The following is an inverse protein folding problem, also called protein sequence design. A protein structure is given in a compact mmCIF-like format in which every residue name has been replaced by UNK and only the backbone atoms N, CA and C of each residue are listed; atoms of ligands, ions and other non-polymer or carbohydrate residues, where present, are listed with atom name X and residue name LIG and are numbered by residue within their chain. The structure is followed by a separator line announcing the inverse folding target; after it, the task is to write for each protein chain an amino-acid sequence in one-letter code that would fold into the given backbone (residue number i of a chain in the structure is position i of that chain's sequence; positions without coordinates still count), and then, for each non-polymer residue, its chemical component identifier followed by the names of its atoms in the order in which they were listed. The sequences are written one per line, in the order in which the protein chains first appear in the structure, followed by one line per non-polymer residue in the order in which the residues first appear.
data_IF_922533094197
#
_entry.id   IF_922533094197
#
_cell.length_a   1.000
_cell.length_b   1.000
_cell.length_c   1.000
_cell.angle_alpha   90.00
_cell.angle_beta   90.00
_cell.angle_gamma   90.00
#
_symmetry.space_group_name_H-M   'P 1'
#
loop_
_entity.id
_entity.type
_entity.pdbx_description
1 polymer ?
#
# COMPACT_ATOMS: atom_id res chain seq x y z
N UNK A 1 -104.59 -66.14 -28.20
CA UNK A 1 -105.30 -64.82 -27.35
C UNK A 1 -105.03 -64.85 -25.50
N UNK A 2 -105.46 -65.99 -25.17
CA UNK A 2 -104.94 -66.13 -23.66
C UNK A 2 -103.82 -65.86 -23.25
N UNK A 3 -103.08 -67.53 -24.03
CA UNK A 3 -101.55 -67.54 -23.67
C UNK A 3 -100.96 -66.99 -24.48
N UNK A 4 -101.15 -66.36 -25.11
CA UNK A 4 -100.23 -64.95 -25.83
C UNK A 4 -99.61 -63.90 -25.16
N UNK A 5 -101.62 -63.56 -24.19
CA UNK A 5 -101.17 -62.37 -23.01
C UNK A 5 -100.44 -62.95 -22.13
N UNK A 6 -100.19 -64.23 -21.38
CA UNK A 6 -99.49 -64.29 -20.48
C UNK A 6 -98.24 -64.22 -21.09
N UNK A 7 -97.70 -64.67 -22.16
CA UNK A 7 -95.66 -64.97 -23.04
C UNK A 7 -95.71 -63.16 -22.84
N UNK A 8 -96.80 -62.55 -23.47
CA UNK A 8 -96.58 -61.16 -23.78
C UNK A 8 -96.72 -60.17 -22.24
N UNK A 9 -97.10 -60.42 -20.90
CA UNK A 9 -96.51 -60.34 -19.54
C UNK A 9 -95.90 -61.03 -19.10
N UNK A 10 -95.50 -61.51 -19.38
CA UNK A 10 -93.84 -62.62 -18.74
C UNK A 10 -92.75 -62.17 -19.43
N UNK A 11 -92.91 -61.61 -20.52
CA UNK A 11 -91.68 -60.96 -21.59
C UNK A 11 -91.30 -59.50 -21.29
N UNK A 12 -92.76 -59.28 -20.60
CA UNK A 12 -92.34 -57.68 -20.09
C UNK A 12 -91.89 -57.49 -18.91
N UNK A 13 -92.49 -58.24 -17.97
CA UNK A 13 -91.58 -58.19 -16.50
C UNK A 13 -90.21 -58.94 -17.12
N UNK A 14 -89.59 -59.35 -17.57
CA UNK A 14 -87.98 -59.92 -17.91
C UNK A 14 -87.43 -59.04 -18.62
N UNK A 15 -87.95 -58.03 -19.06
CA UNK A 15 -87.72 -57.01 -19.76
C UNK A 15 -87.34 -55.54 -18.68
N UNK A 16 -88.00 -55.63 -17.86
CA UNK A 16 -88.45 -54.75 -16.61
C UNK A 16 -87.43 -55.07 -15.55
N UNK A 17 -86.97 -56.52 -15.66
CA UNK A 17 -85.81 -56.99 -14.68
C UNK A 17 -84.68 -56.72 -15.49
N UNK A 18 -84.76 -56.86 -16.68
CA UNK A 18 -83.13 -56.57 -17.21
C UNK A 18 -83.03 -55.06 -17.21
N UNK A 19 -83.87 -54.28 -17.32
CA UNK A 19 -83.91 -52.90 -16.95
C UNK A 19 -83.23 -52.34 -15.93
N UNK A 20 -83.84 -53.15 -14.69
CA UNK A 20 -83.36 -52.62 -13.45
C UNK A 20 -81.70 -53.15 -13.31
N UNK A 21 -81.28 -54.33 -13.87
CA UNK A 21 -80.42 -54.54 -13.55
C UNK A 21 -78.80 -54.07 -14.67
N UNK A 22 -79.58 -53.84 -15.94
CA UNK A 22 -78.83 -52.87 -16.50
C UNK A 22 -78.11 -51.59 -15.74
N UNK A 23 -79.46 -51.25 -15.35
CA UNK A 23 -79.18 -49.67 -14.87
C UNK A 23 -78.53 -49.85 -13.64
N UNK A 24 -78.32 -51.22 -12.76
CA UNK A 24 -77.42 -51.77 -11.16
C UNK A 24 -76.29 -51.71 -12.19
N UNK A 25 -75.67 -52.32 -13.05
CA UNK A 25 -74.66 -52.25 -14.06
C UNK A 25 -73.76 -51.43 -14.36
N UNK A 26 -74.83 -50.41 -15.01
CA UNK A 26 -74.07 -48.67 -14.97
C UNK A 26 -73.72 -48.00 -14.10
N UNK A 27 -74.68 -48.41 -12.87
CA UNK A 27 -74.29 -47.53 -11.70
C UNK A 27 -72.79 -47.96 -10.66
N UNK A 28 -72.47 -49.30 -10.83
CA UNK A 28 -71.79 -49.95 -10.29
C UNK A 28 -70.00 -49.80 -11.00
N UNK A 29 -70.35 -49.62 -12.35
CA UNK A 29 -69.37 -49.10 -13.14
C UNK A 29 -68.18 -47.81 -12.69
N UNK A 30 -69.73 -46.92 -12.87
CA UNK A 30 -69.45 -45.84 -12.86
C UNK A 30 -69.00 -45.50 -11.37
N UNK A 31 -69.25 -46.40 -10.47
CA UNK A 31 -68.27 -46.18 -9.14
C UNK A 31 -67.42 -47.06 -9.08
N UNK A 32 -67.24 -47.73 -9.68
CA UNK A 32 -65.50 -48.47 -10.09
C UNK A 32 -64.61 -47.49 -10.99
N UNK A 33 -65.41 -46.80 -11.99
CA UNK A 33 -64.26 -45.90 -13.17
C UNK A 33 -63.79 -44.81 -11.68
N UNK A 34 -64.92 -44.25 -10.72
CA UNK A 34 -64.55 -42.99 -9.80
C UNK A 34 -63.31 -43.54 -8.32
N UNK A 35 -63.35 -44.97 -8.16
CA UNK A 35 -62.52 -45.84 -7.41
C UNK A 35 -61.09 -45.75 -8.05
N UNK A 36 -61.00 -46.10 -9.07
CA UNK A 36 -59.83 -45.82 -9.78
C UNK A 36 -59.19 -45.06 -10.42
N UNK A 37 -60.11 -43.36 -10.67
CA UNK A 37 -59.25 -42.46 -10.38
C UNK A 37 -58.54 -41.82 -9.41
N UNK A 38 -59.43 -42.30 -8.04
CA UNK A 38 -58.90 -41.90 -6.91
C UNK A 38 -57.86 -43.04 -6.88
N UNK A 39 -57.61 -43.89 -6.90
CA UNK A 39 -56.50 -44.46 -6.86
C UNK A 39 -55.02 -44.56 -7.88
N UNK A 40 -55.72 -43.55 -8.69
CA UNK A 40 -54.49 -43.11 -9.62
C UNK A 40 -54.09 -41.81 -9.46
N UNK A 41 -54.94 -41.14 -8.47
CA UNK A 41 -54.39 -39.58 -8.08
C UNK A 41 -53.37 -39.76 -6.98
N UNK A 42 -53.32 -41.31 -6.13
CA UNK A 42 -52.37 -41.34 -5.15
C UNK A 42 -51.38 -41.44 -5.61
N UNK A 43 -50.76 -41.44 -7.02
CA UNK A 43 -49.66 -41.62 -7.39
C UNK A 43 -48.76 -43.05 -7.14
N UNK A 44 -47.56 -43.35 -7.29
CA UNK A 44 -47.00 -44.69 -6.92
C UNK A 44 -46.96 -44.65 -5.54
N UNK A 45 -47.54 -45.66 -4.74
CA UNK A 45 -47.53 -45.84 -3.47
C UNK A 45 -46.03 -46.62 -2.72
N UNK A 46 -45.31 -46.07 -2.02
CA UNK A 46 -43.97 -46.55 -1.78
C UNK A 46 -44.07 -48.07 -1.23
N UNK A 47 -43.04 -48.34 -1.57
CA UNK A 47 -43.01 -49.97 -0.51
C UNK A 47 -43.31 -49.51 0.59
N UNK A 48 -44.52 -50.48 1.49
CA UNK A 48 -44.83 -49.87 2.47
C UNK A 48 -43.99 -51.75 2.88
N UNK A 49 -43.34 -50.83 4.30
CA UNK A 49 -42.69 -52.12 5.12
C UNK A 49 -43.84 -53.30 5.68
N UNK A 50 -43.55 -54.08 6.12
CA UNK A 50 -44.31 -55.08 6.30
C UNK A 50 -45.03 -54.93 7.66
N UNK A 51 -44.40 -54.51 8.44
CA UNK A 51 -45.00 -53.83 9.74
C UNK A 51 -46.35 -53.31 9.94
N UNK A 52 -46.89 -53.01 8.80
CA UNK A 52 -47.90 -51.85 8.66
C UNK A 52 -49.48 -52.83 8.24
N UNK A 53 -48.81 -54.14 7.34
CA UNK A 53 -50.31 -54.84 7.17
C UNK A 53 -50.41 -56.18 8.11
N UNK A 54 -49.83 -56.07 9.33
CA UNK A 54 -50.58 -56.88 10.25
C UNK A 54 -51.62 -56.17 11.17
N UNK A 55 -51.43 -54.76 10.96
CA UNK A 55 -52.78 -54.27 12.06
C UNK A 55 -53.60 -54.37 11.51
N UNK A 56 -54.70 -53.87 12.87
CA UNK A 56 -56.50 -53.45 12.41
C UNK A 56 -56.31 -52.04 11.93
N UNK A 57 -57.31 -51.71 11.06
CA UNK A 57 -57.77 -50.45 10.46
C UNK A 57 -57.97 -49.01 11.47
N UNK A 58 -58.21 -49.84 12.62
CA UNK A 58 -58.37 -48.51 13.63
C UNK A 58 -57.22 -48.56 14.38
N UNK A 59 -56.22 -49.44 14.48
CA UNK A 59 -55.02 -49.17 14.79
C UNK A 59 -53.99 -48.09 13.77
N UNK A 60 -54.20 -48.52 12.40
CA UNK A 60 -53.90 -47.48 11.56
C UNK A 60 -54.09 -46.03 11.30
N UNK A 61 -55.14 -45.87 11.56
CA UNK A 61 -55.68 -44.81 11.89
C UNK A 61 -55.35 -43.94 13.31
N UNK A 62 -55.18 -44.55 13.84
CA UNK A 62 -54.65 -43.93 15.55
C UNK A 62 -53.17 -43.30 14.76
N UNK A 63 -52.67 -44.38 14.77
CA UNK A 63 -50.90 -44.31 13.98
C UNK A 63 -51.06 -42.98 12.78
N UNK A 64 -51.99 -42.81 12.06
CA UNK A 64 -51.82 -41.72 10.69
C UNK A 64 -52.48 -40.35 11.59
N UNK A 65 -53.08 -40.51 12.75
CA UNK A 65 -53.42 -39.63 13.75
C UNK A 65 -52.17 -38.66 14.14
N UNK A 66 -51.42 -39.32 14.90
CA UNK A 66 -50.46 -39.18 15.46
C UNK A 66 -49.20 -38.59 14.71
N UNK A 67 -48.85 -39.71 13.52
CA UNK A 67 -48.29 -38.72 12.19
C UNK A 67 -48.47 -36.87 12.06
N UNK A 68 -49.63 -36.89 11.79
CA UNK A 68 -50.65 -35.82 11.10
C UNK A 68 -50.42 -34.89 12.46
N UNK A 69 -50.82 -35.19 13.65
CA UNK A 69 -49.87 -34.13 15.15
C UNK A 69 -48.80 -33.50 15.53
N UNK A 70 -47.76 -34.61 14.87
CA UNK A 70 -47.00 -34.39 14.58
C UNK A 70 -45.87 -33.41 13.95
N UNK A 71 -46.78 -34.14 12.36
CA UNK A 71 -46.70 -32.67 11.12
C UNK A 71 -47.20 -31.53 10.93
N UNK A 72 -48.68 -31.21 12.10
CA UNK A 72 -48.84 -30.28 12.84
C UNK A 72 -47.70 -29.51 13.77
N UNK A 73 -47.21 -30.00 14.15
CA UNK A 73 -45.76 -29.11 14.77
C UNK A 73 -45.12 -28.43 14.30
N UNK A 74 -44.44 -29.09 13.10
CA UNK A 74 -43.40 -28.58 11.77
C UNK A 74 -44.09 -27.65 10.68
N UNK A 75 -45.35 -27.00 11.46
CA UNK A 75 -46.20 -25.75 10.79
C UNK A 75 -45.19 -25.02 9.66
N UNK A 76 -44.03 -24.68 10.31
CA UNK A 76 -43.20 -23.68 10.04
C UNK A 76 -41.86 -24.01 9.49
N UNK A 77 -42.18 -24.70 8.31
CA UNK A 77 -41.34 -25.19 7.48
C UNK A 77 -40.49 -24.08 6.36
N UNK A 78 -39.15 -23.76 6.82
CA UNK A 78 -38.68 -23.00 5.20
C UNK A 78 -38.39 -24.07 4.18
N UNK A 79 -39.73 -23.96 3.31
CA UNK A 79 -39.41 -24.47 2.03
C UNK A 79 -38.16 -24.26 1.45
N UNK A 80 -37.92 -23.20 1.56
CA UNK A 80 -36.40 -22.59 0.79
C UNK A 80 -35.07 -22.78 1.32
N UNK A 81 -34.88 -23.92 2.61
CA UNK A 81 -34.03 -23.94 3.49
C UNK A 81 -32.70 -24.56 2.38
N UNK A 82 -33.08 -25.41 1.95
CA UNK A 82 -32.15 -26.25 0.78
C UNK A 82 -31.70 -25.16 -0.62
N UNK A 83 -32.35 -24.34 -0.69
CA UNK A 83 -31.67 -23.34 -1.83
C UNK A 83 -30.99 -22.36 -1.29
N UNK A 84 -31.26 -21.70 -0.65
CA UNK A 84 -30.74 -20.54 0.54
C UNK A 84 -29.25 -21.90 1.43
N UNK A 85 -29.51 -22.86 2.10
CA UNK A 85 -28.61 -23.80 2.36
C UNK A 85 -27.32 -23.58 1.09
N UNK A 86 -27.57 -23.83 -0.21
CA UNK A 86 -26.98 -23.86 -1.06
C UNK A 86 -26.09 -23.09 -1.73
N UNK A 87 -27.29 -22.07 -2.00
CA UNK A 87 -26.26 -20.09 -2.38
C UNK A 87 -25.04 -19.72 -0.93
N UNK A 88 -25.92 -20.20 0.10
CA UNK A 88 -25.11 -19.41 1.01
C UNK A 88 -23.88 -20.49 1.04
N UNK A 89 -23.60 -21.70 1.33
CA UNK A 89 -22.50 -22.39 1.01
C UNK A 89 -21.25 -22.06 0.26
N UNK A 90 -21.81 -21.78 -1.19
CA UNK A 90 -21.23 -21.25 -2.22
C UNK A 90 -20.41 -19.73 -1.79
N UNK A 91 -21.40 -18.78 -1.40
CA UNK A 91 -20.63 -17.83 -1.09
C UNK A 91 -20.09 -17.90 0.14
N UNK A 92 -20.10 -18.71 1.28
CA UNK A 92 -19.52 -18.89 2.23
C UNK A 92 -17.29 -19.24 1.45
N UNK A 93 -18.17 -20.41 0.58
CA UNK A 93 -16.93 -21.01 -0.10
C UNK A 93 -15.79 -19.33 -0.70
N UNK A 94 -16.56 -18.88 -1.33
CA UNK A 94 -16.03 -17.98 -2.14
C UNK A 94 -15.39 -16.36 -1.17
N UNK A 95 -15.80 -16.25 0.08
CA UNK A 95 -15.48 -15.75 0.85
C UNK A 95 -14.28 -16.27 1.84
N UNK A 96 -14.09 -17.15 1.85
CA UNK A 96 -13.07 -18.20 2.37
C UNK A 96 -11.59 -17.78 1.36
N UNK A 97 -12.10 -18.33 -0.12
CA UNK A 97 -11.23 -17.93 -0.73
C UNK A 97 -10.10 -16.80 -0.79
N UNK A 98 -11.62 -15.92 -0.69
CA UNK A 98 -11.06 -14.14 -0.91
C UNK A 98 -10.05 -13.79 0.34
N UNK A 99 -10.52 -14.61 1.67
CA UNK A 99 -9.86 -14.64 2.56
C UNK A 99 -8.15 -15.02 2.86
N UNK A 100 -8.30 -15.92 2.39
CA UNK A 100 -7.02 -16.86 1.90
C UNK A 100 -5.88 -15.71 1.50
N UNK A 101 -6.14 -15.11 0.05
CA UNK A 101 -5.67 -14.49 -1.14
C UNK A 101 -5.27 -13.26 -0.19
N UNK A 102 -5.98 -12.57 0.66
CA UNK A 102 -5.61 -11.45 1.48
C UNK A 102 -4.72 -12.05 2.47
N UNK A 103 -4.75 -13.13 3.04
CA UNK A 103 -4.22 -13.08 4.43
C UNK A 103 -2.43 -13.33 3.17
N UNK A 104 -2.49 -14.34 2.53
CA UNK A 104 -1.12 -14.44 1.44
C UNK A 104 -0.53 -13.11 0.96
N UNK A 105 -1.53 -11.94 0.42
CA UNK A 105 -1.60 -10.85 -0.08
C UNK A 105 -0.67 -9.72 1.12
N UNK A 106 -0.96 -10.24 2.53
CA UNK A 106 -0.77 -9.13 3.65
C UNK A 106 0.73 -9.78 4.26
N UNK A 107 1.22 -11.13 4.11
CA UNK A 107 2.59 -11.78 4.09
C UNK A 107 3.05 -11.47 3.05
N UNK A 108 3.02 -11.09 1.56
CA UNK A 108 3.84 -10.44 0.94
C UNK A 108 4.08 -9.68 1.04
N UNK A 109 3.26 -8.62 1.28
CA UNK A 109 3.28 -6.77 1.69
C UNK A 109 4.63 -6.55 2.82
N UNK A 110 4.26 -7.67 4.24
CA UNK A 110 5.53 -7.46 4.74
C UNK A 110 6.90 -8.27 4.46
N UNK A 111 6.69 -8.69 3.84
CA UNK A 111 8.14 -9.37 2.96
C UNK A 111 8.76 -8.51 2.32
N UNK A 112 8.06 -7.75 1.70
CA UNK A 112 8.57 -6.43 0.97
C UNK A 112 9.02 -5.58 1.54
N UNK A 113 8.19 -5.08 2.58
CA UNK A 113 8.55 -4.05 3.18
C UNK A 113 9.76 -3.95 4.39
N UNK A 114 9.83 -5.67 4.72
CA UNK A 114 11.54 -6.03 5.60
C UNK A 114 12.24 -5.66 4.52
N UNK A 115 11.83 -6.51 2.92
CA UNK A 115 13.42 -6.10 2.24
C UNK A 115 13.63 -4.77 1.67
N UNK A 116 12.69 -3.79 1.64
CA UNK A 116 12.58 -2.11 1.46
C UNK A 116 13.46 -1.69 2.38
N UNK A 117 13.38 -2.14 3.57
CA UNK A 117 14.08 -1.72 4.81
C UNK A 117 15.42 -1.97 4.84
N UNK A 118 16.02 -2.69 4.62
CA UNK A 118 17.41 -3.65 4.38
C UNK A 118 17.88 -2.76 3.43
N UNK A 119 17.11 -2.39 1.92
CA UNK A 119 17.76 -1.47 1.29
C UNK A 119 17.87 -0.66 1.61
N UNK A 120 17.40 -0.11 2.14
CA UNK A 120 16.95 1.90 2.54
C UNK A 120 18.41 1.65 3.46
N UNK A 121 18.33 0.85 4.26
CA UNK A 121 19.17 0.90 5.61
C UNK A 121 21.08 1.15 5.13
N UNK A 122 20.91 -0.26 3.85
CA UNK A 122 22.03 -0.03 2.85
C UNK A 122 22.43 0.63 2.01
N UNK A 123 21.68 1.57 1.84
CA UNK A 123 21.78 2.69 0.31
C UNK A 123 21.87 3.92 1.75
N UNK A 124 21.53 3.98 3.08
CA UNK A 124 21.96 5.21 3.54
C UNK A 124 23.58 4.88 4.07
N UNK A 125 23.65 3.42 4.42
CA UNK A 125 25.16 3.73 4.84
C UNK A 125 26.33 3.39 3.92
N UNK A 126 25.73 3.28 2.49
CA UNK A 126 26.66 3.23 1.53
C UNK A 126 26.93 5.20 1.03
N UNK A 127 25.53 5.64 1.05
CA UNK A 127 25.81 7.04 0.76
C UNK A 127 26.50 7.96 2.23
N UNK A 128 26.47 7.66 3.09
CA UNK A 128 27.47 7.63 4.09
C UNK A 128 28.78 8.36 4.11
N UNK A 129 28.79 6.72 3.96
CA UNK A 129 30.91 6.29 3.86
C UNK A 129 31.29 7.10 2.64
N UNK A 130 30.29 7.52 1.73
CA UNK A 130 30.51 8.53 0.00
C UNK A 130 30.59 9.71 0.62
N UNK A 131 29.93 10.05 1.62
CA UNK A 131 29.91 11.74 1.40
C UNK A 131 30.89 12.12 2.90
N UNK A 132 31.09 10.52 3.59
CA UNK A 132 32.16 10.98 5.04
C UNK A 132 33.60 11.42 3.83
N UNK A 133 33.82 9.76 2.97
CA UNK A 133 34.98 10.07 2.75
C UNK A 133 35.21 11.63 1.89
N UNK A 134 34.52 11.82 0.64
CA UNK A 134 34.18 13.19 0.07
C UNK A 134 34.36 14.19 1.42
N UNK A 135 34.14 14.71 2.03
CA UNK A 135 34.12 15.34 3.27
C UNK A 135 35.24 15.44 3.81
N UNK A 136 36.33 14.48 4.21
CA UNK A 136 37.68 14.43 4.49
C UNK A 136 38.21 15.13 3.37
N UNK A 137 38.44 14.51 1.97
CA UNK A 137 39.10 15.00 0.99
C UNK A 137 39.10 16.60 0.58
N UNK A 138 37.73 17.40 1.04
CA UNK A 138 36.92 18.45 0.60
C UNK A 138 37.47 19.65 1.85
N UNK A 139 37.67 18.67 3.05
CA UNK A 139 37.88 19.55 4.09
C UNK A 139 39.39 19.94 4.13
N UNK A 140 40.23 19.08 3.67
CA UNK A 140 41.46 19.00 3.29
C UNK A 140 42.10 19.98 2.70
N UNK A 141 41.06 20.20 1.69
CA UNK A 141 41.48 21.04 0.63
C UNK A 141 41.44 22.28 0.50
N UNK A 142 39.93 22.31 1.41
CA UNK A 142 40.22 24.18 1.88
C UNK A 142 40.96 24.76 3.37
N UNK A 143 41.02 23.45 4.53
CA UNK A 143 42.17 23.46 5.14
C UNK A 143 43.48 22.79 5.42
N UNK A 144 44.14 23.41 4.21
CA UNK A 144 45.63 22.08 4.37
C UNK A 144 45.46 21.75 5.82
N UNK A 145 46.02 22.36 6.58
CA UNK A 145 46.11 22.10 7.58
C UNK A 145 45.23 21.40 8.82
N UNK A 146 43.94 20.93 8.28
CA UNK A 146 43.40 20.26 8.65
C UNK A 146 43.00 19.44 8.87
N UNK A 147 41.79 18.49 9.69
CA UNK A 147 41.15 17.36 9.50
C UNK A 147 39.60 17.80 9.68
N UNK A 148 38.78 16.79 8.85
CA UNK A 148 37.33 16.73 9.22
C UNK A 148 36.88 15.40 9.05
N UNK A 149 35.89 14.64 10.18
CA UNK A 149 35.28 13.22 10.16
C UNK A 149 33.48 13.52 10.13
N UNK A 150 32.80 12.74 9.84
CA UNK A 150 31.58 12.90 10.05
C UNK A 150 31.10 11.63 10.72
N UNK A 151 30.36 11.40 11.29
CA UNK A 151 30.17 10.33 12.59
C UNK A 151 28.62 10.19 12.71
N UNK A 152 28.45 8.97 12.42
CA UNK A 152 27.03 8.92 12.18
C UNK A 152 26.65 8.55 14.01
N UNK A 153 25.06 9.66 14.00
CA UNK A 153 25.05 9.20 15.82
C UNK A 153 23.32 8.21 15.67
N UNK A 154 23.75 7.53 16.47
CA UNK A 154 22.47 6.43 16.62
C UNK A 154 22.05 5.93 17.87
N UNK A 155 20.92 5.86 18.36
CA UNK A 155 19.73 5.82 19.69
C UNK A 155 20.41 5.26 20.96
N UNK A 156 21.46 4.58 20.05
CA UNK A 156 22.22 3.38 21.10
C UNK A 156 23.39 3.44 21.33
N UNK A 157 23.73 4.68 20.90
CA UNK A 157 25.26 4.95 20.93
C UNK A 157 25.31 6.20 21.90
N UNK A 158 25.15 6.60 22.84
CA UNK A 158 25.42 7.48 24.22
C UNK A 158 27.11 6.78 24.20
N UNK A 159 27.64 5.59 23.72
CA UNK A 159 29.04 4.46 24.28
C UNK A 159 29.72 4.46 22.86
N UNK A 160 30.70 5.05 22.47
CA UNK A 160 32.37 4.90 21.29
C UNK A 160 32.51 3.51 20.64
N UNK A 161 31.29 2.94 20.06
CA UNK A 161 31.16 1.71 19.40
C UNK A 161 30.93 2.01 17.95
N UNK A 162 31.63 1.52 17.30
CA UNK A 162 31.76 2.23 15.62
C UNK A 162 31.19 1.25 14.58
N UNK A 163 30.88 -0.07 15.14
CA UNK A 163 30.64 -1.56 14.87
C UNK A 163 29.71 -2.34 15.11
N UNK A 164 28.14 -1.71 15.24
CA UNK A 164 27.03 -2.18 15.98
C UNK A 164 26.02 -2.17 14.12
N UNK A 165 25.43 -3.44 13.62
CA UNK A 165 24.70 -3.59 12.23
C UNK A 165 23.80 -2.94 12.52
N UNK A 166 23.43 -1.72 12.05
CA UNK A 166 22.11 -1.03 12.54
C UNK A 166 21.16 -2.02 11.47
N UNK A 167 20.40 -2.81 12.41
CA UNK A 167 19.16 -3.49 11.75
C UNK A 167 18.10 -2.41 11.38
N UNK A 168 17.70 -1.13 11.89
CA UNK A 168 16.53 -0.41 11.35
C UNK A 168 17.30 0.69 11.06
N UNK A 169 16.58 1.53 9.97
CA UNK A 169 16.93 3.09 9.97
C UNK A 169 16.36 3.91 10.95
N UNK A 170 15.12 3.54 11.50
CA UNK A 170 14.95 4.10 13.30
C UNK A 170 15.66 4.61 13.80
N UNK A 171 16.72 3.74 13.69
CA UNK A 171 17.79 3.91 15.03
C UNK A 171 19.30 5.22 14.95
N UNK A 172 19.06 5.52 13.72
CA UNK A 172 19.87 6.72 12.99
C UNK A 172 19.12 8.47 13.57
N UNK A 173 19.51 8.75 14.84
CA UNK A 173 19.61 10.13 15.50
C UNK A 173 20.02 11.28 14.60
N UNK A 174 21.14 11.32 13.82
CA UNK A 174 21.38 12.54 12.85
C UNK A 174 22.98 11.78 12.57
N UNK A 175 23.93 13.34 12.25
CA UNK A 175 25.01 13.29 11.88
C UNK A 175 25.92 14.33 12.68
N UNK A 176 27.10 13.88 13.68
CA UNK A 176 27.88 14.59 14.42
C UNK A 176 29.09 15.41 13.34
N UNK A 177 30.14 16.25 13.42
CA UNK A 177 30.71 16.79 13.00
C UNK A 177 32.13 17.16 14.02
N UNK A 178 33.11 16.27 13.63
CA UNK A 178 33.93 16.83 14.29
C UNK A 178 35.24 17.30 13.24
N UNK A 179 36.02 18.34 14.00
CA UNK A 179 37.34 18.60 12.83
C UNK A 179 38.10 19.88 14.06
N UNK A 180 39.40 19.63 13.11
CA UNK A 180 40.19 20.45 13.92
C UNK A 180 40.75 21.27 12.57
N UNK A 181 41.07 22.82 13.31
CA UNK A 181 42.30 23.40 11.75
C UNK A 181 43.64 23.53 12.28
N UNK A 182 43.94 23.43 13.15
CA UNK A 182 45.61 23.43 14.07
C UNK A 182 46.55 22.28 13.70
N UNK A 183 45.96 20.72 12.84
CA UNK A 183 46.71 19.87 13.17
C UNK A 183 45.75 18.24 13.02
N UNK A 184 46.16 17.51 12.18
CA UNK A 184 45.72 15.93 12.32
C UNK A 184 45.69 15.08 13.60
N UNK A 185 46.71 15.44 14.38
CA UNK A 185 47.03 15.20 16.04
C UNK A 185 46.23 16.13 17.01
N UNK A 186 45.86 17.07 16.56
CA UNK A 186 45.11 18.11 17.31
C UNK A 186 43.44 18.05 17.50
N UNK A 187 42.93 18.58 19.00
CA UNK A 187 41.95 17.59 19.70
C UNK A 187 40.83 18.53 18.72
N UNK A 188 39.84 17.23 18.18
CA UNK A 188 39.01 17.88 17.77
C UNK A 188 37.15 18.43 17.94
N UNK A 189 37.19 19.11 17.44
CA UNK A 189 36.11 20.30 18.16
C UNK A 189 34.89 20.03 17.67
N UNK A 190 33.49 19.87 18.74
CA UNK A 190 32.40 19.76 17.91
C UNK A 190 31.85 21.18 16.90
N UNK A 191 30.82 21.27 16.44
CA UNK A 191 30.72 22.10 16.13
C UNK A 191 30.61 23.60 16.63
N UNK A 192 29.66 23.38 17.60
CA UNK A 192 28.99 24.11 18.78
C UNK A 192 30.63 24.65 19.35
N UNK A 193 31.69 24.54 19.48
CA UNK A 193 32.76 25.19 19.91
C UNK A 193 33.61 25.97 18.95
N UNK A 194 33.14 25.81 17.71
CA UNK A 194 34.14 27.14 16.42
C UNK A 194 33.22 28.04 16.43
N UNK A 195 34.16 28.85 15.55
CA UNK A 195 33.83 30.57 15.23
C UNK A 195 33.10 30.76 14.41
N UNK A 196 32.15 31.76 13.88
CA UNK A 196 31.44 32.01 12.52
C UNK A 196 31.75 31.36 11.52
N UNK A 197 33.07 31.76 11.23
CA UNK A 197 33.82 31.71 9.49
C UNK A 197 34.34 30.40 9.44
N UNK A 198 34.92 29.40 10.97
CA UNK A 198 35.14 28.40 10.81
C UNK A 198 34.08 27.54 10.69
N UNK A 199 32.58 27.50 10.73
CA UNK A 199 31.48 27.08 11.17
C UNK A 199 31.10 27.17 9.44
N UNK A 200 30.72 28.09 9.09
CA UNK A 200 30.43 28.58 7.35
C UNK A 200 31.92 28.03 6.44
N UNK A 201 33.01 27.69 6.96
CA UNK A 201 33.74 26.73 6.00
C UNK A 201 33.46 25.39 6.03
N UNK A 202 33.53 24.94 7.47
CA UNK A 202 32.73 23.20 7.81
C UNK A 202 31.41 23.31 7.02
N UNK A 203 30.64 24.01 6.96
CA UNK A 203 28.91 23.71 6.04
C UNK A 203 29.44 23.95 4.93
N UNK A 204 30.20 24.84 4.25
CA UNK A 204 30.24 24.62 2.76
C UNK A 204 31.43 23.14 2.31
N UNK A 205 32.34 22.89 3.03
CA UNK A 205 32.90 21.70 3.50
C UNK A 205 32.18 20.64 3.43
N UNK A 206 30.48 20.52 3.36
CA UNK A 206 29.93 19.23 3.65
C UNK A 206 28.83 19.81 2.81
N UNK A 207 28.64 20.60 2.03
CA UNK A 207 27.64 20.75 0.90
C UNK A 207 28.59 20.44 -0.29
N UNK A 208 29.66 20.77 -0.29
CA UNK A 208 30.93 20.35 -1.58
C UNK A 208 30.88 18.69 -1.81
N UNK A 209 31.09 18.29 -0.33
CA UNK A 209 31.10 16.72 -0.49
C UNK A 209 30.03 16.23 -0.53
N UNK A 210 28.74 16.67 -0.54
CA UNK A 210 26.97 16.15 -1.15
C UNK A 210 27.20 16.50 -2.41
N UNK A 211 27.55 17.18 -2.67
CA UNK A 211 27.72 17.69 -4.57
C UNK A 211 28.47 16.69 -5.17
N UNK A 212 29.95 16.35 -4.66
CA UNK A 212 30.62 15.84 -5.49
C UNK A 212 29.80 14.07 -5.27
N UNK A 213 29.40 13.45 -4.67
CA UNK A 213 28.53 12.49 -4.53
C UNK A 213 27.26 12.29 -5.11
N UNK A 214 26.50 13.65 -4.93
CA UNK A 214 25.36 13.36 -5.96
C UNK A 214 25.16 14.85 -6.86
N UNK A 215 25.63 15.10 -7.84
CA UNK A 215 26.02 16.22 -8.33
C UNK A 215 24.67 16.88 -9.48
N UNK A 216 24.31 18.22 -9.13
CA UNK A 216 23.17 18.61 -9.39
C UNK A 216 23.28 19.41 -10.39
N UNK A 217 22.69 20.24 -11.42
CA UNK A 217 22.69 20.35 -12.63
C UNK A 217 22.76 21.78 -12.86
N UNK A 218 22.74 22.91 -11.88
CA UNK A 218 22.88 24.23 -11.39
C UNK A 218 23.23 24.02 -9.56
N UNK A 219 23.69 25.18 -9.25
CA UNK A 219 24.45 25.35 -7.96
C UNK A 219 23.70 27.09 -8.22
N UNK A 220 23.02 27.62 -6.75
CA UNK A 220 23.48 28.99 -6.71
C UNK A 220 23.81 29.32 -4.88
N UNK A 221 24.88 30.40 -5.22
CA UNK A 221 25.49 30.47 -3.73
C UNK A 221 25.09 31.89 -3.61
N UNK A 222 24.72 32.06 -2.62
CA UNK A 222 24.47 33.81 -2.17
C UNK A 222 25.46 34.20 -0.88
N UNK A 223 26.22 35.19 -1.80
CA UNK A 223 26.88 35.65 -0.28
C UNK A 223 27.79 34.81 0.35
N UNK A 224 28.15 33.57 0.07
CA UNK A 224 28.88 32.48 1.06
C UNK A 224 29.72 32.81 1.43
N UNK A 225 30.80 33.65 0.77
CA UNK A 225 32.02 34.31 1.15
C UNK A 225 32.27 35.27 2.40
N UNK A 226 30.97 35.77 2.79
CA UNK A 226 30.92 37.28 3.74
C UNK A 226 31.71 36.85 5.09
N UNK A 227 31.65 35.54 5.39
CA UNK A 227 32.16 35.38 7.02
C UNK A 227 33.61 34.39 6.50
N UNK A 228 34.34 34.56 5.65
CA UNK A 228 36.01 33.93 5.32
C UNK A 228 36.47 34.90 5.35
N UNK A 229 37.60 34.80 5.60
CA UNK A 229 38.88 35.30 5.18
C UNK A 229 39.27 35.61 4.13
N UNK A 230 40.71 35.59 3.54
CA UNK A 230 41.06 36.07 2.07
C UNK A 230 41.74 34.64 1.13
N UNK A 231 42.28 33.84 2.49
CA UNK A 231 43.00 32.72 1.99
C UNK A 231 41.78 31.22 1.91
N UNK A 232 40.92 31.05 2.44
CA UNK A 232 39.96 30.56 2.38
C UNK A 232 38.74 30.76 1.65
N UNK A 233 38.14 32.06 1.28
CA UNK A 233 37.75 32.39 -0.13
C UNK A 233 38.47 32.23 -1.20
N UNK A 234 39.98 32.37 -1.16
CA UNK A 234 40.57 31.79 -2.68
C UNK A 234 40.62 30.27 -2.77
N UNK A 235 40.35 29.61 -1.42
CA UNK A 235 40.53 28.21 -1.54
C UNK A 235 38.85 27.61 -2.35
N UNK A 236 37.70 28.18 -1.97
CA UNK A 236 36.91 28.05 -2.12
C UNK A 236 36.22 28.26 -4.05
N UNK A 237 36.98 29.65 -4.03
CA UNK A 237 36.63 30.02 -5.61
C UNK A 237 37.51 28.71 -6.14
N UNK A 238 38.84 28.80 -6.06
CA UNK A 238 39.70 27.33 -6.79
C UNK A 238 38.50 25.92 -7.06
N UNK A 239 38.21 25.83 -6.13
CA UNK A 239 37.17 24.63 -5.78
C UNK A 239 35.96 24.92 -7.06
N UNK A 240 35.02 26.07 -6.22
CA UNK A 240 34.27 26.49 -7.25
C UNK A 240 34.59 26.31 -8.54
N UNK A 241 35.53 26.85 -9.60
CA UNK A 241 36.00 26.60 -10.84
C UNK A 241 36.65 24.76 -11.39
N UNK A 242 36.99 24.24 -10.12
CA UNK A 242 37.03 22.88 -10.61
C UNK A 242 36.15 21.91 -10.64
N UNK A 243 35.23 22.42 -9.81
CA UNK A 243 33.51 21.54 -9.87
C UNK A 243 32.80 22.70 -11.41
N UNK A 244 33.34 23.84 -11.66
CA UNK A 244 32.20 23.88 -12.93
C UNK A 244 32.28 23.56 -13.70
N UNK A 245 33.08 22.66 -14.16
CA UNK A 245 33.39 21.62 -15.60
C UNK A 245 32.43 20.70 -15.40
N UNK A 246 31.84 20.08 -14.21
CA UNK A 246 30.36 19.25 -14.22
C UNK A 246 29.39 19.69 -13.92
N UNK A 247 29.27 20.81 -13.38
CA UNK A 247 27.44 21.47 -12.84
C UNK A 247 27.73 23.35 -13.32
N UNK A 248 26.84 23.90 -13.03
CA UNK A 248 26.76 25.87 -13.24
C UNK A 248 26.76 26.05 -11.89
N UNK A 249 27.53 26.91 -11.94
CA UNK A 249 27.70 27.80 -10.91
C UNK A 249 27.40 28.89 -11.25
N UNK A 250 26.39 29.80 -10.55
CA UNK A 250 25.90 30.84 -10.07
C UNK A 250 26.20 31.77 -8.61
N UNK A 251 26.94 32.95 -8.58
CA UNK A 251 27.20 33.15 -7.21
C UNK A 251 27.39 35.01 -7.09
N UNK A 252 26.49 35.52 -5.92
CA UNK A 252 26.77 36.88 -5.76
C UNK A 252 28.02 36.84 -4.35
N UNK A 253 28.68 37.66 -5.19
CA UNK A 253 29.79 37.95 -3.78
C UNK A 253 29.97 39.85 -3.80
N UNK A 254 30.77 40.23 -2.70
CA UNK A 254 31.28 41.48 -2.83
C UNK A 254 32.40 41.63 -2.34
N UNK A 255 33.16 40.42 -3.12
CA UNK A 255 34.75 40.63 -2.73
C UNK A 255 35.63 39.66 -3.87
N UNK A 256 36.75 40.38 -3.97
CA UNK A 256 37.23 39.96 -5.44
C UNK A 256 37.68 38.78 -6.39
N UNK A 257 38.23 37.77 -5.01
CA UNK A 257 38.88 36.45 -4.91
C UNK A 257 37.53 35.62 -5.87
N UNK A 258 36.40 35.34 -5.60
CA UNK A 258 35.47 35.09 -6.39
C UNK A 258 35.25 35.54 -8.10
N UNK A 259 35.75 36.55 -8.00
CA UNK A 259 35.55 36.90 -9.78
C UNK A 259 37.12 36.80 -10.33
N UNK A 260 38.20 36.08 -9.63
CA UNK A 260 39.07 36.15 -10.48
C UNK A 260 38.91 34.44 -11.49
N UNK A 261 38.25 33.12 -11.01
CA UNK A 261 38.01 32.36 -12.11
C UNK A 261 36.27 31.98 -12.36
N UNK A 262 35.70 33.42 -12.25
CA UNK A 262 34.22 33.53 -13.14
C UNK A 262 34.41 33.43 -14.44
N UNK A 263 33.62 32.89 -15.38
CA UNK A 263 33.41 33.23 -16.79
C UNK A 263 32.51 34.43 -17.40
N UNK A 264 31.58 34.39 -17.10
CA UNK A 264 30.71 35.67 -16.79
C UNK A 264 30.47 36.66 -15.69
N UNK A 265 30.47 37.94 -15.88
CA UNK A 265 30.22 38.79 -15.04
C UNK A 265 28.20 39.59 -14.91
N UNK A 266 27.79 39.44 -13.69
CA UNK A 266 26.70 40.37 -14.43
C UNK A 266 26.50 41.41 -13.15
N UNK A 267 26.03 42.80 -13.65
CA UNK A 267 26.10 43.70 -12.49
C UNK A 267 24.71 44.10 -12.16
N UNK A 268 23.55 44.23 -11.53
CA UNK A 268 22.40 44.82 -10.80
C UNK A 268 22.72 46.60 -11.03
N UNK A 269 21.90 46.76 -11.40
CA UNK A 269 21.45 48.32 -10.79
C UNK A 269 20.46 48.89 -10.66
N UNK A 270 20.08 49.65 -9.68
CA UNK A 270 19.04 50.33 -9.47
C UNK A 270 19.16 51.56 -9.49
N UNK A 271 17.66 51.83 -10.58
CA UNK A 271 17.73 53.51 -11.02
C UNK A 271 16.21 53.48 -11.21
N UNK A 272 15.74 55.08 -10.92
CA UNK A 272 14.32 55.18 -11.00
C UNK A 272 13.41 54.29 -10.31
N UNK A 273 13.97 53.80 -9.42
CA UNK A 273 12.61 52.76 -8.79
C UNK A 273 12.84 51.46 -9.48
N UNK A 274 13.35 51.02 -10.64
CA UNK A 274 13.79 49.42 -11.37
C UNK A 274 14.87 48.80 -11.17
N UNK A 275 14.91 47.48 -11.07
CA UNK A 275 16.50 47.06 -10.93
C UNK A 275 16.25 46.75 -12.14
N UNK A 276 17.68 46.64 -13.12
CA UNK A 276 18.09 46.22 -14.09
C UNK A 276 19.26 45.02 -14.43
N UNK A 277 19.41 44.36 -14.79
CA UNK A 277 20.18 43.43 -14.88
C UNK A 277 21.23 43.05 -16.04
N UNK A 278 22.42 43.52 -16.65
CA UNK A 278 23.09 43.79 -16.77
C UNK A 278 24.53 42.78 -17.40
N UNK A 279 25.44 42.55 -18.61
CA UNK A 279 26.53 41.70 -18.41
C UNK A 279 27.21 42.82 -18.69
N UNK A 280 28.67 42.59 -17.43
CA UNK A 280 29.67 43.28 -17.14
C UNK A 280 30.87 42.89 -17.78
N UNK A 281 31.99 43.88 -17.92
CA UNK A 281 33.41 43.33 -17.84
C UNK A 281 33.94 43.29 -16.79
N UNK A 282 34.71 41.92 -16.69
CA UNK A 282 35.51 41.45 -15.09
C UNK A 282 36.50 42.75 -14.49
N UNK A 283 37.06 43.73 -15.14
CA UNK A 283 37.32 45.46 -14.95
C UNK A 283 36.29 45.64 -14.28
N UNK A 284 34.97 46.45 -14.99
CA UNK A 284 34.13 46.36 -14.42
C UNK A 284 33.69 46.31 -13.35
N UNK A 285 33.65 45.07 -13.10
CA UNK A 285 32.91 44.42 -11.71
C UNK A 285 34.26 44.56 -10.65
N UNK A 286 35.32 44.16 -11.13
CA UNK A 286 36.32 44.36 -9.93
C UNK A 286 36.93 45.92 -9.28
N UNK A 287 36.21 46.68 -10.58
CA UNK A 287 36.36 48.38 -10.05
C UNK A 287 35.08 48.61 -9.19
N UNK A 288 34.21 47.76 -9.55
CA UNK A 288 32.45 47.83 -8.74
C UNK A 288 32.85 47.26 -7.09
N UNK A 289 33.99 46.70 -7.05
CA UNK A 289 33.83 45.79 -5.43
C UNK A 289 35.14 46.28 -4.77
N UNK A 290 36.50 46.75 -5.83
CA UNK A 290 37.54 47.71 -4.87
C UNK A 290 36.48 49.47 -4.49
N UNK A 291 36.21 49.69 -5.59
CA UNK A 291 35.54 51.59 -4.80
C UNK A 291 34.52 50.95 -3.69
N UNK A 292 34.08 49.81 -2.82
CA UNK A 292 33.35 49.66 -1.89
C UNK A 292 33.47 49.44 -1.24
N UNK A 293 35.33 49.05 -1.21
CA UNK A 293 35.71 48.97 0.42
C UNK A 293 36.50 50.22 0.18
N UNK A 294 36.67 51.29 -0.34
CA UNK A 294 36.88 52.92 0.13
C UNK A 294 36.05 53.49 -0.12
N UNK A 295 34.64 53.10 0.15
CA UNK A 295 33.55 53.81 0.72
C UNK A 295 33.12 53.35 2.03
N UNK A 296 33.34 52.12 2.71
CA UNK A 296 32.48 51.49 4.02
C UNK A 296 33.44 52.15 5.09
#
# INVERSE_FOLDING_TARGET
MRKEKEAEEKINEDAKKMEKWTSKEILLNQKLDECAEKIASLGALPQVDGVYSKMSLKSLFKELEKANQHLKKYNHVNKKALDQFLSFSEQKEKLYKRKDELDIGDQKIRELMNTLEMQKVEAIQFTFKQVAQNFTKVFKKLVPQGAGYLILKTKDSDDEKDDKEVANSDAFTGIGIRVSFTGVDAEMREMNQLSGGQKSLVALALIFAIQKCDPAPFYLFDEIDQALDAQHRKAVADMIHELSDQAQFITTTFRPELLENAHKFYGVRFRNKVSHIDCVTKEQAKDFVEDDNTHA
#
